data_IF_736819377102
#
_entry.id   IF_736819377102
#
_cell.length_a   1.000
_cell.length_b   1.000
_cell.length_c   1.000
_cell.angle_alpha   90.00
_cell.angle_beta   90.00
_cell.angle_gamma   90.00
#
_symmetry.space_group_name_H-M   'P 1'
#
loop_
_entity.id
_entity.type
_entity.pdbx_description
1 polymer ?
#
# COMPACT_ATOMS: atom_id res chain seq x y z
N UNK A 1 -7.60 -24.56 -1.01
CA UNK A 1 -7.14 -23.74 -2.24
C UNK A 1 -6.00 -22.96 -2.22
N UNK A 2 -5.52 -23.12 -3.07
CA UNK A 2 -3.91 -22.19 -3.70
C UNK A 2 -4.19 -20.64 -3.55
N UNK A 3 -4.13 -19.72 -2.59
CA UNK A 3 -3.83 -18.34 -2.54
C UNK A 3 -3.28 -17.77 -3.74
N UNK A 4 -4.30 -17.20 -4.46
CA UNK A 4 -3.90 -16.59 -6.10
C UNK A 4 -3.91 -14.93 -5.45
N UNK A 5 -2.88 -14.27 -6.08
CA UNK A 5 -2.41 -13.13 -5.81
C UNK A 5 -2.91 -12.30 -7.88
N UNK A 6 -3.42 -11.02 -7.63
CA UNK A 6 -3.79 -10.61 -9.01
C UNK A 6 -4.06 -9.15 -8.54
N UNK A 7 -3.81 -8.32 -10.03
CA UNK A 7 -4.32 -6.67 -9.63
C UNK A 7 -6.23 -7.11 -9.57
N UNK A 8 -6.43 -6.28 -8.40
CA UNK A 8 -7.84 -5.97 -7.88
C UNK A 8 -8.28 -5.24 -9.13
N UNK A 9 -9.57 -5.10 -9.74
CA UNK A 9 -10.43 -4.29 -10.65
C UNK A 9 -11.19 -3.68 -9.86
N UNK A 10 -12.42 -2.90 -11.02
CA UNK A 10 -13.60 -2.14 -10.41
C UNK A 10 -14.44 -2.85 -9.95
N UNK A 11 -14.63 -4.22 -10.37
CA UNK A 11 -15.44 -5.35 -9.22
C UNK A 11 -15.28 -5.76 -8.02
N UNK A 12 -13.78 -5.92 -7.74
CA UNK A 12 -13.37 -5.84 -6.60
C UNK A 12 -13.30 -4.71 -5.28
N UNK A 13 -13.66 -3.85 -5.86
CA UNK A 13 -14.09 -2.68 -5.08
C UNK A 13 -14.49 -3.29 -3.39
N UNK A 14 -15.08 -3.46 -3.21
CA UNK A 14 -15.69 -4.10 -1.93
C UNK A 14 -14.89 -5.04 -1.28
N UNK A 15 -14.27 -5.75 -2.35
CA UNK A 15 -12.93 -7.24 -1.44
C UNK A 15 -12.05 -6.17 -0.89
N UNK A 16 -11.85 -4.74 -1.38
CA UNK A 16 -10.78 -4.27 -1.60
C UNK A 16 -11.00 -3.16 -0.11
N UNK A 17 -12.11 -2.82 0.09
CA UNK A 17 -12.35 -1.97 1.21
C UNK A 17 -12.80 -2.66 2.48
N UNK A 18 -12.77 -3.79 2.20
CA UNK A 18 -13.09 -4.94 3.85
C UNK A 18 -11.83 -4.59 4.04
N UNK A 19 -11.05 -5.17 3.21
CA UNK A 19 -9.23 -5.73 3.55
C UNK A 19 -8.67 -4.24 4.15
N UNK A 20 -8.95 -3.04 3.36
CA UNK A 20 -8.52 -1.87 3.71
C UNK A 20 -9.58 -1.92 5.18
N UNK A 21 -10.01 -1.71 5.46
CA UNK A 21 -11.02 -1.47 6.89
C UNK A 21 -10.97 -2.57 7.95
N UNK A 22 -9.93 -4.02 7.70
CA UNK A 22 -9.21 -4.62 8.80
C UNK A 22 -8.07 -4.23 8.76
N UNK A 23 -7.20 -3.53 7.90
CA UNK A 23 -5.72 -2.99 8.11
C UNK A 23 -6.31 -1.73 9.05
N UNK A 24 -6.91 -1.00 8.93
CA UNK A 24 -7.15 -0.04 9.18
C UNK A 24 -7.76 -0.55 11.19
N UNK A 25 -8.28 -1.94 11.39
CA UNK A 25 -9.10 -2.09 12.51
C UNK A 25 -7.50 -2.56 13.20
N UNK A 26 -7.11 -3.20 12.42
CA UNK A 26 -5.44 -3.92 13.38
C UNK A 26 -4.75 -3.16 13.41
N UNK A 27 -4.49 -1.76 12.98
CA UNK A 27 -3.48 -0.85 13.43
C UNK A 27 -3.61 0.37 14.32
N UNK A 28 -5.28 0.09 14.30
CA UNK A 28 -6.36 1.03 15.39
C UNK A 28 -6.39 2.31 15.26
N UNK A 29 -6.69 2.47 13.58
CA UNK A 29 -6.19 3.42 12.53
C UNK A 29 -7.94 3.68 12.24
N UNK A 30 -8.33 5.21 12.22
CA UNK A 30 -9.91 5.61 11.58
C UNK A 30 -9.92 5.24 9.78
N UNK A 31 -10.71 4.05 9.66
CA UNK A 31 -11.06 4.24 8.05
C UNK A 31 -12.10 5.12 7.66
N UNK A 32 -12.23 6.21 6.76
CA UNK A 32 -12.78 7.26 6.28
C UNK A 32 -13.26 6.58 4.62
N UNK A 33 -12.01 6.43 4.23
CA UNK A 33 -12.52 6.19 2.93
C UNK A 33 -14.08 5.03 2.71
N UNK A 34 -14.52 5.20 1.52
CA UNK A 34 -16.10 4.67 1.17
C UNK A 34 -15.50 3.65 0.03
N UNK A 35 -16.59 2.64 -0.43
CA UNK A 35 -16.20 1.95 -1.63
C UNK A 35 -16.44 2.81 -2.76
N UNK A 36 -17.26 4.44 -3.22
CA UNK A 36 -16.93 4.91 -3.69
C UNK A 36 -16.00 5.97 -4.12
N UNK A 37 -15.17 6.17 -3.06
CA UNK A 37 -13.68 6.78 -2.90
C UNK A 37 -13.07 6.27 -3.50
N UNK A 38 -12.75 4.72 -3.15
CA UNK A 38 -11.70 3.72 -4.16
C UNK A 38 -12.32 3.36 -5.17
N UNK A 39 -12.95 3.59 -5.35
CA UNK A 39 -13.37 3.32 -7.12
C UNK A 39 -12.99 4.64 -8.05
N UNK A 40 -13.58 5.88 -7.43
CA UNK A 40 -12.90 6.96 -8.29
C UNK A 40 -11.59 7.22 -8.14
N UNK A 41 -10.70 6.36 -6.95
CA UNK A 41 -9.28 6.99 -6.91
C UNK A 41 -8.43 5.67 -7.36
N UNK A 42 -8.91 4.77 -7.51
CA UNK A 42 -8.14 3.48 -7.85
C UNK A 42 -8.25 2.99 -9.52
N UNK A 43 -9.98 3.34 -9.54
CA UNK A 43 -10.12 2.47 -11.18
C UNK A 43 -11.33 3.55 -11.97
N UNK A 44 -10.87 5.25 -11.31
CA UNK A 44 -11.11 6.00 -12.51
C UNK A 44 -10.11 6.02 -13.65
N UNK A 45 -10.27 6.76 -14.80
CA UNK A 45 -9.56 7.27 -15.83
C UNK A 45 -8.26 7.66 -15.54
N UNK A 46 -8.12 8.42 -14.66
CA UNK A 46 -7.03 8.78 -13.51
C UNK A 46 -6.16 8.01 -12.52
N UNK A 47 -6.24 6.81 -12.20
CA UNK A 47 -5.72 6.23 -10.86
C UNK A 47 -4.68 6.66 -10.01
N UNK A 48 -5.15 6.98 -9.12
CA UNK A 48 -4.08 7.43 -8.02
C UNK A 48 -3.52 6.03 -6.99
N UNK A 49 -3.61 5.47 -7.33
CA UNK A 49 -3.51 4.25 -6.82
C UNK A 49 -3.70 2.71 -7.86
N UNK A 50 -2.52 1.87 -7.71
CA UNK A 50 -2.59 0.57 -7.88
C UNK A 50 -3.01 -0.77 -6.84
N UNK A 51 -3.89 -1.44 -6.72
CA UNK A 51 -3.95 -2.19 -5.50
C UNK A 51 -4.22 -3.85 -5.87
N UNK A 52 -3.74 -4.90 -5.40
CA UNK A 52 -3.36 -6.20 -5.76
C UNK A 52 -4.45 -6.59 -4.44
N UNK A 53 -5.21 -7.78 -4.55
CA UNK A 53 -5.81 -8.82 -3.98
C UNK A 53 -5.25 -10.07 -3.55
N UNK A 54 -5.03 -11.06 -2.68
CA UNK A 54 -4.94 -12.24 -2.18
C UNK A 54 -5.80 -12.90 -1.96
N UNK A 55 -6.33 -14.06 -2.82
CA UNK A 55 -7.40 -14.37 -2.65
C UNK A 55 -7.34 -16.15 -2.17
N UNK A 56 -8.55 -16.67 -1.45
CA UNK A 56 -8.55 -17.98 -0.96
C UNK A 56 -10.07 -18.12 -1.27
N UNK A 57 -10.26 -18.44 -2.76
CA UNK A 57 -11.72 -18.94 -2.90
C UNK A 57 -12.02 -17.40 -3.38
N UNK A 58 -13.15 -17.04 -3.12
CA UNK A 58 -14.01 -15.55 -3.36
C UNK A 58 -13.60 -14.81 -1.75
N UNK A 59 -12.84 -15.18 -0.82
CA UNK A 59 -12.15 -14.36 -0.07
C UNK A 59 -10.61 -13.70 -0.32
N UNK A 60 -10.66 -12.28 0.11
CA UNK A 60 -9.79 -11.59 0.48
C UNK A 60 -9.01 -12.17 1.70
N UNK A 61 -7.57 -12.97 1.70
CA UNK A 61 -6.78 -13.19 2.53
C UNK A 61 -5.70 -12.16 3.27
N UNK A 62 -5.23 -11.59 1.78
CA UNK A 62 -4.24 -10.16 1.74
C UNK A 62 -4.76 -9.29 0.76
N UNK A 63 -4.10 -7.82 1.09
CA UNK A 63 -4.02 -7.03 -0.18
C UNK A 63 -2.89 -5.92 -0.08
N UNK A 64 -2.62 -5.25 -1.04
CA UNK A 64 -1.08 -4.14 -0.79
C UNK A 64 -2.19 -3.35 -1.55
N UNK A 65 -1.68 -2.06 -1.63
CA UNK A 65 -2.24 -0.87 -2.06
C UNK A 65 -0.97 -0.05 -2.30
N UNK A 66 -0.18 0.72 -3.83
CA UNK A 66 1.05 1.11 -4.42
C UNK A 66 0.32 2.17 -5.27
N UNK A 67 1.59 3.12 -5.16
CA UNK A 67 1.71 4.16 -6.12
C UNK A 67 2.86 4.33 -6.35
N UNK A 68 2.90 4.91 -8.29
CA UNK A 68 4.09 5.29 -8.57
C UNK A 68 4.96 6.43 -7.64
N UNK A 69 5.71 6.80 -8.34
CA UNK A 69 7.17 7.94 -7.38
C UNK A 69 8.53 7.60 -8.23
N UNK A 70 9.55 8.71 -8.34
CA UNK A 70 10.22 8.86 -8.90
C UNK A 70 11.18 9.65 -8.31
N UNK A 71 12.37 9.06 -8.10
CA UNK A 71 13.77 9.24 -7.61
C UNK A 71 14.30 9.91 -8.68
N UNK A 72 14.65 11.22 -8.77
CA UNK A 72 16.20 12.07 -9.08
C UNK A 72 17.52 11.75 -8.58
N UNK A 73 17.67 10.84 -7.28
CA UNK A 73 18.68 10.84 -7.20
C UNK A 73 19.01 9.55 -6.92
N UNK A 74 18.38 8.32 -7.97
CA UNK A 74 18.17 7.45 -8.52
C UNK A 74 18.23 6.98 -9.30
N UNK A 75 17.64 8.07 -9.94
CA UNK A 75 17.10 7.90 -11.60
C UNK A 75 16.25 7.04 -12.04
N UNK A 76 15.85 6.40 -11.17
CA UNK A 76 14.19 5.40 -11.53
C UNK A 76 13.39 5.63 -10.68
N UNK A 77 12.09 5.17 -11.77
CA UNK A 77 10.68 5.24 -10.72
C UNK A 77 10.98 4.39 -9.47
N UNK A 78 9.83 4.37 -8.49
CA UNK A 78 9.55 3.20 -7.40
C UNK A 78 8.51 3.17 -7.44
N UNK A 79 8.19 2.75 -6.37
CA UNK A 79 6.20 2.42 -5.66
C UNK A 79 6.48 2.35 -4.33
N UNK A 80 5.90 3.45 -3.91
CA UNK A 80 5.07 3.35 -2.36
C UNK A 80 4.22 2.50 -2.05
N UNK A 81 4.19 1.72 -1.45
CA UNK A 81 3.21 1.00 -0.81
C UNK A 81 2.84 1.41 0.85
N UNK A 82 2.03 2.08 0.27
CA UNK A 82 0.76 2.78 1.37
C UNK A 82 0.29 1.88 1.96
N UNK A 83 -0.41 0.80 2.09
CA UNK A 83 -1.26 -0.37 2.62
C UNK A 83 -0.22 -1.81 2.38
N UNK A 84 -0.63 -2.70 3.46
CA UNK A 84 -0.09 -4.19 3.20
C UNK A 84 -0.75 -5.06 4.11
N UNK A 85 -1.90 -5.72 3.83
CA UNK A 85 -2.67 -6.15 4.99
C UNK A 85 -2.53 -7.77 4.32
N UNK A 86 -2.38 -8.52 5.47
CA UNK A 86 -2.44 -10.26 5.42
C UNK A 86 -3.42 -10.51 7.04
N UNK A 87 -4.84 -11.26 7.08
CA UNK A 87 -5.50 -11.38 7.11
C UNK A 87 -4.84 -12.87 8.00
N UNK A 88 -5.66 -12.61 8.90
CA UNK A 88 -5.16 -13.05 10.60
C UNK A 88 -4.75 -14.60 10.19
N UNK A 89 -5.52 -15.30 9.82
CA UNK A 89 -4.99 -16.90 9.41
C UNK A 89 -4.18 -17.32 8.88
N UNK A 90 -4.00 -16.30 8.17
CA UNK A 90 -2.80 -16.56 6.55
C UNK A 90 -1.62 -15.74 7.26
N UNK A 91 -1.42 -15.62 8.02
CA UNK A 91 -0.02 -14.74 8.72
C UNK A 91 0.68 -15.58 9.34
N UNK A 92 2.01 -15.66 8.67
CA UNK A 92 3.50 -16.52 9.11
C UNK A 92 3.38 -17.43 7.87
N UNK A 93 2.14 -17.70 6.74
CA UNK A 93 2.29 -18.34 5.25
C UNK A 93 2.84 -18.15 4.36
N UNK A 94 3.69 -16.73 4.62
CA UNK A 94 4.82 -16.71 3.31
C UNK A 94 3.86 -15.46 2.78
N UNK A 95 2.50 -15.01 3.17
CA UNK A 95 1.61 -14.30 2.24
C UNK A 95 1.99 -12.79 1.93
N UNK A 96 2.41 -12.01 3.21
CA UNK A 96 3.09 -10.99 3.18
C UNK A 96 4.45 -10.82 2.13
N UNK A 97 5.31 -11.80 2.29
CA UNK A 97 6.31 -11.60 1.21
C UNK A 97 6.07 -11.76 -0.17
N UNK A 98 5.32 -12.51 -0.67
CA UNK A 98 4.95 -12.97 -2.01
C UNK A 98 3.69 -11.67 -2.30
N UNK A 99 2.76 -10.85 -1.71
CA UNK A 99 2.39 -9.74 -1.96
C UNK A 99 2.94 -8.65 -2.05
N UNK A 100 4.32 -8.48 -1.66
CA UNK A 100 5.44 -7.20 -1.53
C UNK A 100 6.07 -7.86 -3.41
N UNK A 101 6.44 -9.36 -3.17
CA UNK A 101 7.23 -9.52 -4.58
C UNK A 101 6.39 -9.32 -6.04
N UNK A 102 4.78 -9.33 -5.42
CA UNK A 102 3.63 -9.13 -6.78
C UNK A 102 3.55 -7.52 -6.90
N UNK A 103 3.73 -6.82 -5.44
CA UNK A 103 4.10 -5.32 -6.10
C UNK A 103 4.96 -4.86 -6.98
N UNK A 104 5.98 -5.73 -5.88
CA UNK A 104 7.53 -5.25 -7.45
C UNK A 104 7.28 -5.55 -8.53
N UNK A 105 6.66 -6.82 -9.13
CA UNK A 105 6.74 -7.01 -10.44
C UNK A 105 5.90 -6.33 -11.35
N UNK A 106 4.53 -5.93 -10.73
CA UNK A 106 3.58 -5.26 -11.03
C UNK A 106 4.47 -4.07 -11.60
N UNK A 107 4.80 -3.26 -10.24
CA UNK A 107 5.40 -2.45 -10.29
C UNK A 107 6.76 -2.03 -11.07
N UNK A 108 7.37 -2.90 -11.50
CA UNK A 108 7.98 -2.78 -12.79
C UNK A 108 7.64 -3.12 -13.93
N UNK A 109 6.37 -3.70 -14.64
CA UNK A 109 5.75 -3.73 -15.95
C UNK A 109 5.08 -2.39 -15.97
N UNK A 110 4.60 -2.23 -15.06
CA UNK A 110 3.62 -0.32 -15.20
C UNK A 110 4.65 0.44 -15.42
N UNK A 111 5.53 0.92 -14.21
CA UNK A 111 6.50 2.12 -14.52
C UNK A 111 8.60 1.62 -14.44
N UNK A 112 8.54 0.39 -14.64
CA UNK A 112 9.62 0.37 -14.81
C UNK A 112 10.74 0.48 -13.26
N UNK A 113 9.82 0.37 -11.97
CA UNK A 113 9.96 0.60 -10.86
C UNK A 113 11.05 -0.42 -10.20
N UNK A 114 12.61 0.14 -9.89
CA UNK A 114 14.00 -0.23 -9.63
C UNK A 114 13.68 -0.15 -7.60
N UNK A 115 12.76 -0.10 -7.16
CA UNK A 115 12.78 0.36 -5.69
C UNK A 115 11.54 0.37 -5.43
N UNK A 116 11.25 -0.10 -3.91
CA UNK A 116 10.03 0.09 -2.95
C UNK A 116 9.89 0.91 -2.13
N UNK A 117 9.35 1.61 -1.83
CA UNK A 117 9.30 2.55 -0.14
C UNK A 117 8.22 2.09 0.33
N UNK A 118 8.42 2.29 1.86
CA UNK A 118 6.87 2.37 2.60
C UNK A 118 7.11 2.88 3.94
N UNK A 119 6.52 3.30 5.00
CA UNK A 119 6.37 4.24 6.06
C UNK A 119 6.10 2.46 7.52
N UNK A 120 6.74 2.63 8.20
CA UNK A 120 5.84 1.94 9.38
C UNK A 120 5.63 2.72 10.48
N UNK A 121 4.50 2.49 11.01
CA UNK A 121 4.46 3.31 12.88
C UNK A 121 5.52 3.15 13.84
N UNK A 122 6.44 4.00 14.53
CA UNK A 122 7.89 3.58 15.02
C UNK A 122 7.21 2.41 16.41
N UNK A 123 6.10 2.60 16.71
CA UNK A 123 5.46 1.55 18.14
C UNK A 123 5.04 0.38 17.43
N UNK A 124 4.87 0.25 15.94
CA UNK A 124 5.18 -0.92 15.52
C UNK A 124 6.10 -2.03 15.59
N UNK A 125 6.72 -2.08 16.38
CA UNK A 125 8.30 -3.07 15.91
C UNK A 125 8.03 -4.37 15.45
N UNK A 126 7.09 -4.74 15.18
CA UNK A 126 6.82 -6.30 14.43
C UNK A 126 6.85 -6.20 13.34
N UNK A 127 6.09 -5.24 12.64
CA UNK A 127 6.67 -5.06 11.65
C UNK A 127 7.72 -4.16 10.94
N UNK A 128 8.16 -3.54 11.85
CA UNK A 128 9.57 -2.75 10.85
C UNK A 128 10.78 -4.28 11.06
N UNK A 129 10.58 -5.05 12.25
CA UNK A 129 11.28 -6.34 12.05
C UNK A 129 10.84 -7.09 10.54
N UNK A 130 10.06 -7.43 10.18
CA UNK A 130 9.28 -7.96 9.46
C UNK A 130 9.78 -7.14 8.15
N UNK A 131 9.71 -6.07 7.84
CA UNK A 131 10.25 -5.61 6.96
C UNK A 131 12.06 -5.51 6.62
N UNK A 132 12.57 -5.44 7.66
CA UNK A 132 13.89 -5.51 7.76
C UNK A 132 14.23 -7.01 7.56
N UNK A 133 13.80 -7.98 7.25
CA UNK A 133 14.10 -9.50 7.29
C UNK A 133 14.12 -9.56 5.82
N UNK A 134 13.12 -8.85 5.11
CA UNK A 134 13.36 -8.79 3.78
C UNK A 134 13.96 -7.85 2.90
N UNK A 135 15.01 -7.30 3.95
CA UNK A 135 15.91 -6.43 3.39
C UNK A 135 15.90 -4.70 3.31
N UNK A 136 14.14 -4.20 3.74
CA UNK A 136 14.11 -2.95 3.56
C UNK A 136 15.27 -2.19 4.90
N UNK A 137 15.98 -1.37 4.32
CA UNK A 137 16.69 -0.64 5.21
C UNK A 137 16.30 0.56 6.02
N UNK A 138 16.13 1.20 6.96
CA UNK A 138 15.33 2.00 7.72
C UNK A 138 15.94 3.18 7.32
N UNK A 139 15.38 4.76 6.87
CA UNK A 139 15.83 5.50 6.32
C UNK A 139 16.27 6.63 7.53
N UNK A 140 17.57 7.11 7.90
CA UNK A 140 17.63 7.95 8.67
C UNK A 140 17.73 9.49 8.34
N UNK A 141 17.97 10.29 9.22
CA UNK A 141 17.89 11.63 8.90
C UNK A 141 16.76 12.27 7.85
N UNK A 142 15.63 11.62 7.58
CA UNK A 142 14.34 11.85 7.04
C UNK A 142 13.13 11.99 8.34
N UNK A 143 12.74 12.94 8.12
CA UNK A 143 11.45 13.50 9.06
C UNK A 143 10.46 13.41 8.02
N UNK A 144 9.40 12.88 7.99
CA UNK A 144 7.95 13.12 6.98
C UNK A 144 7.31 14.09 7.56
N UNK A 145 7.03 14.57 6.71
CA UNK A 145 5.74 16.08 6.75
C UNK A 145 4.62 15.93 5.82
N UNK A 146 3.76 16.21 6.32
CA UNK A 146 2.13 16.99 5.98
C UNK A 146 1.69 17.58 5.89
N UNK A 147 1.14 18.13 5.16
CA UNK A 147 0.55 19.21 4.83
C UNK A 147 -1.12 18.93 4.68
N UNK A 148 -1.93 19.51 5.43
CA UNK A 148 -3.44 18.93 5.39
C UNK A 148 -4.63 19.79 5.84
N UNK A 149 -5.58 19.84 5.45
CA UNK A 149 -6.87 20.60 6.10
C UNK A 149 -6.54 21.78 5.39
N UNK A 150 -7.26 22.92 6.18
CA UNK A 150 -7.53 24.63 5.66
C UNK A 150 -5.43 24.92 5.93
N UNK A 151 -4.85 24.20 5.95
CA UNK A 151 -3.59 25.08 5.80
C UNK A 151 -2.94 24.31 4.38
N UNK A 152 -3.41 23.28 4.14
CA UNK A 152 -3.36 22.98 2.54
C UNK A 152 -3.22 23.83 1.68
N UNK A 153 -4.87 24.80 1.80
CA UNK A 153 -5.64 25.44 0.90
C UNK A 153 -5.01 27.02 1.13
N UNK A 154 -4.11 27.43 2.19
CA UNK A 154 -3.46 28.70 2.79
C UNK A 154 -1.91 28.52 1.92
N UNK A 155 -1.19 27.44 0.94
CA UNK A 155 0.05 27.35 0.83
C UNK A 155 0.21 28.53 -0.30
N UNK A 156 1.62 29.75 -0.46
CA UNK A 156 1.72 30.59 -1.07
C UNK A 156 0.40 31.52 -0.81
N UNK A 157 0.02 31.93 0.14
CA UNK A 157 -0.70 33.15 0.97
C UNK A 157 0.65 34.04 1.39
N UNK A 158 0.51 35.05 1.32
CA UNK A 158 1.06 36.11 2.18
C UNK A 158 0.91 35.92 3.49
N UNK A 159 2.33 36.16 4.25
CA UNK A 159 2.46 35.84 5.84
C UNK A 159 1.91 37.45 6.27
#
# INVERSE_FOLDING_TARGET
>A
MATVIRPATASDVALLDAALRALSADLGDGHRATVADLRAAGFGPVPAFRALLALDGDDAVGAAVFSPLYSTTRACPGAYVSDLWVAAPARGTGLGPRLLAAVRDEARALWGAGFLRLAVYADNPRAVAFYQRLGFAPRTGETSLILEGPALGRIGDPR
#
